data_IF_463825665396
#
_entry.id   IF_463825665396
#
_cell.length_a   1.000
_cell.length_b   1.000
_cell.length_c   1.000
_cell.angle_alpha   90.00
_cell.angle_beta   90.00
_cell.angle_gamma   90.00
#
_symmetry.space_group_name_H-M   'P 1'
#
loop_
_entity.id
_entity.type
_entity.pdbx_description
1 polymer ?
#
# COMPACT_ATOMS: atom_id res chain seq x y z
N UNK A 1 5.64 7.66 6.24
CA UNK A 1 4.45 7.15 6.20
C UNK A 1 4.19 6.29 7.26
N UNK A 2 2.97 5.56 7.69
CA UNK A 2 2.46 5.29 8.26
C UNK A 2 1.02 4.33 8.13
N UNK A 3 1.07 2.68 8.07
CA UNK A 3 -0.72 2.82 7.67
C UNK A 3 -0.92 1.55 8.86
N UNK A 4 -1.29 1.85 10.20
CA UNK A 4 -1.14 0.89 11.05
C UNK A 4 -2.30 -0.13 11.05
N UNK A 5 -3.83 0.21 10.12
CA UNK A 5 -4.98 -0.49 10.13
C UNK A 5 -4.45 -1.29 8.50
N UNK A 6 -4.08 -2.59 9.16
CA UNK A 6 -3.78 -3.78 7.89
C UNK A 6 -4.44 -4.54 7.80
N UNK A 7 -5.40 -5.03 6.62
CA UNK A 7 -5.86 -6.88 6.89
C UNK A 7 -5.07 -7.17 5.61
N UNK A 8 -4.65 -8.58 5.32
CA UNK A 8 -4.17 -9.03 3.94
C UNK A 8 -4.81 -10.43 4.10
N UNK A 9 -5.40 -11.06 3.20
CA UNK A 9 -5.71 -12.48 3.08
C UNK A 9 -5.29 -13.04 1.79
N UNK A 10 -4.26 -13.77 2.28
CA UNK A 10 -3.36 -15.11 1.87
C UNK A 10 -4.43 -16.30 1.35
N UNK A 11 -4.18 -16.67 0.07
CA UNK A 11 -5.28 -17.84 -1.09
C UNK A 11 -4.21 -18.54 -1.23
N UNK A 12 -3.80 -19.80 -0.33
CA UNK A 12 -2.72 -20.95 -0.72
C UNK A 12 -3.47 -22.06 -0.67
N UNK A 13 -3.43 -22.57 -2.18
CA UNK A 13 -3.71 -23.59 -2.23
C UNK A 13 -2.81 -25.31 -2.33
N UNK A 14 -1.40 -25.15 -1.67
CA UNK A 14 -0.81 -25.97 -1.78
C UNK A 14 0.30 -25.62 -3.26
N UNK A 15 0.22 -24.86 -4.11
CA UNK A 15 1.08 -24.45 -4.58
C UNK A 15 2.49 -23.38 -4.36
N UNK A 16 3.05 -23.49 -5.16
CA UNK A 16 4.45 -22.21 -4.82
C UNK A 16 3.82 -20.85 -5.24
N UNK A 17 2.56 -20.65 -5.85
CA UNK A 17 2.44 -19.45 -6.12
C UNK A 17 0.90 -18.85 -5.26
N UNK A 18 1.10 -18.25 -4.65
CA UNK A 18 0.32 -17.48 -2.97
C UNK A 18 -0.18 -15.81 -3.53
N UNK A 19 -1.36 -16.15 -3.91
CA UNK A 19 -2.14 -14.70 -4.86
C UNK A 19 -3.00 -14.25 -3.38
N UNK A 20 -2.69 -13.22 -2.86
CA UNK A 20 -3.19 -11.74 -2.03
C UNK A 20 -3.85 -10.84 -2.08
N UNK A 21 -4.74 -10.71 -1.56
CA UNK A 21 -5.31 -9.12 -1.35
C UNK A 21 -4.71 -8.40 -0.24
N UNK A 22 -5.14 -7.25 0.30
CA UNK A 22 -4.74 -6.23 1.17
C UNK A 22 -5.93 -4.93 0.96
N UNK A 23 -6.04 -4.43 2.35
CA UNK A 23 -6.01 -3.36 2.68
C UNK A 23 -5.64 -2.30 3.61
N UNK A 24 -5.16 -1.61 3.71
CA UNK A 24 -4.49 -0.91 4.68
C UNK A 24 -5.32 0.63 4.85
N UNK A 25 -4.86 1.22 6.03
CA UNK A 25 -5.40 2.62 6.13
C UNK A 25 -4.43 3.15 6.84
N UNK A 26 -3.98 4.40 6.93
CA UNK A 26 -2.64 5.22 7.37
C UNK A 26 -2.15 7.10 7.47
N UNK A 27 -1.41 7.32 7.78
CA UNK A 27 -1.33 8.90 7.52
C UNK A 27 0.41 8.96 6.68
N UNK A 28 0.18 10.22 6.17
CA UNK A 28 1.18 10.30 5.54
C UNK A 28 1.86 12.17 5.83
N UNK A 29 3.37 11.86 6.24
CA UNK A 29 3.42 13.15 6.27
C UNK A 29 4.59 13.82 5.07
N UNK A 30 4.34 14.87 4.27
CA UNK A 30 5.45 15.28 3.08
C UNK A 30 6.28 16.55 3.78
N UNK A 31 7.06 16.43 2.95
CA UNK A 31 8.34 17.61 3.00
C UNK A 31 7.48 18.76 2.83
N UNK A 32 7.11 19.07 1.93
CA UNK A 32 5.89 19.95 1.18
C UNK A 32 4.48 19.57 0.96
N UNK A 33 3.64 20.98 0.68
CA UNK A 33 2.02 20.66 0.67
C UNK A 33 1.74 19.54 -0.54
N UNK A 34 1.13 18.79 -0.48
CA UNK A 34 0.32 17.64 -1.50
C UNK A 34 -1.19 17.43 -1.33
N UNK A 35 -1.34 17.42 -2.99
CA UNK A 35 -0.84 17.53 -4.05
C UNK A 35 -1.13 18.49 -4.49
N UNK A 36 -1.58 19.88 -3.78
CA UNK A 36 -1.09 21.55 -4.08
C UNK A 36 -1.12 22.07 -2.48
N UNK A 37 -0.59 23.31 -3.32
CA UNK A 37 0.21 24.28 -2.23
C UNK A 37 -0.40 24.69 -0.85
N UNK A 38 -1.94 24.65 -1.46
CA UNK A 38 -2.68 24.77 0.09
C UNK A 38 -3.04 23.41 1.33
N UNK A 39 -2.78 22.60 0.68
CA UNK A 39 -3.50 20.86 1.20
C UNK A 39 -2.65 20.51 2.28
N UNK A 40 -1.95 21.57 2.37
CA UNK A 40 -1.03 21.06 4.08
C UNK A 40 0.08 19.89 3.46
N UNK A 41 0.59 19.30 4.59
CA UNK A 41 2.47 18.41 4.68
C UNK A 41 1.46 16.92 4.95
N UNK A 42 0.58 16.95 5.76
CA UNK A 42 0.27 15.86 6.55
C UNK A 42 -1.42 15.60 5.90
N UNK A 43 -1.57 14.32 5.55
CA UNK A 43 -2.48 13.38 4.85
C UNK A 43 -2.56 11.59 5.26
N UNK A 44 -4.33 11.69 5.01
CA UNK A 44 -4.46 10.14 5.79
C UNK A 44 -4.39 9.42 4.01
N UNK A 45 -3.78 8.51 4.25
CA UNK A 45 -3.70 7.66 3.21
C UNK A 45 -4.84 5.69 3.24
N UNK A 46 -5.63 6.16 2.30
CA UNK A 46 -6.40 4.43 2.17
C UNK A 46 -5.46 3.80 0.67
N UNK A 47 -5.27 2.42 1.30
CA UNK A 47 -5.21 2.09 0.16
C UNK A 47 -5.49 0.27 0.12
N UNK A 48 -5.88 -0.04 -0.96
CA UNK A 48 -6.36 -1.53 -1.29
C UNK A 48 -5.41 -1.85 -2.76
N UNK A 49 -5.47 -3.23 -2.58
CA UNK A 49 -4.62 -4.04 -3.45
C UNK A 49 -4.31 -5.52 -3.54
N UNK A 50 -3.31 -5.92 -4.29
CA UNK A 50 -3.40 -7.47 -4.30
C UNK A 50 -2.06 -8.17 -5.27
N UNK A 51 -1.45 -8.92 -5.30
CA UNK A 51 -0.45 -9.60 -5.96
C UNK A 51 -0.26 -11.10 -5.91
N UNK A 52 0.58 -11.72 -6.39
CA UNK A 52 1.05 -12.56 -5.91
C UNK A 52 2.53 -12.58 -5.65
N UNK A 53 2.77 -13.82 -4.61
CA UNK A 53 3.75 -14.27 -3.66
C UNK A 53 4.33 -15.66 -4.42
N UNK A 54 5.56 -15.76 -4.92
CA UNK A 54 5.78 -16.77 -5.67
C UNK A 54 7.10 -17.55 -4.82
N UNK A 55 6.96 -18.26 -4.30
CA UNK A 55 7.82 -19.55 -3.37
C UNK A 55 8.97 -20.11 -4.43
N UNK A 56 9.89 -19.57 -4.56
CA UNK A 56 11.59 -20.11 -5.01
C UNK A 56 12.21 -21.36 -4.04
N UNK A 57 12.06 -21.32 -3.19
CA UNK A 57 12.42 -22.65 -2.24
C UNK A 57 11.66 -22.38 -0.52
N UNK A 58 11.88 -23.25 -0.27
CA UNK A 58 10.85 -23.18 1.11
C UNK A 58 11.28 -21.78 2.22
N UNK A 59 12.71 -21.43 1.76
CA UNK A 59 13.01 -20.26 2.69
C UNK A 59 12.59 -18.92 2.03
N UNK A 60 12.65 -18.68 0.84
CA UNK A 60 12.57 -17.67 0.12
C UNK A 60 11.31 -17.63 -1.29
N UNK A 61 10.97 -16.27 -1.40
CA UNK A 61 9.57 -16.14 -2.09
C UNK A 61 9.65 -14.73 -2.84
N UNK A 62 9.58 -14.80 -4.21
CA UNK A 62 9.26 -13.62 -5.08
C UNK A 62 8.07 -13.02 -4.88
N UNK A 63 7.66 -11.58 -5.01
CA UNK A 63 6.27 -10.76 -4.99
C UNK A 63 6.37 -10.00 -5.84
N UNK A 64 5.30 -9.57 -6.48
CA UNK A 64 4.51 -8.72 -7.93
C UNK A 64 3.37 -8.58 -7.22
N UNK A 65 3.14 -6.93 -7.53
CA UNK A 65 1.40 -6.90 -7.26
C UNK A 65 1.37 -5.58 -7.68
N UNK A 66 -0.25 -4.45 -7.39
CA UNK A 66 -0.47 -3.61 -7.52
C UNK A 66 -1.68 -3.42 -6.65
N UNK A 67 -1.14 -2.02 -6.08
CA UNK A 67 -2.23 -1.13 -5.16
C UNK A 67 -2.45 0.40 -5.47
N UNK A 68 -3.61 0.25 -5.10
CA UNK A 68 -4.42 1.90 -5.26
C UNK A 68 -4.50 2.43 -4.12
N UNK A 69 -3.73 3.74 -4.19
CA UNK A 69 -3.60 4.87 -2.61
C UNK A 69 -4.50 5.83 -3.71
N UNK A 70 -5.15 5.91 -2.05
CA UNK A 70 -6.30 7.38 -1.99
C UNK A 70 -5.64 8.08 -0.85
N UNK A 71 -5.14 9.24 -1.40
CA UNK A 71 -4.28 10.06 -0.06
C UNK A 71 -5.57 11.42 -0.26
N UNK A 72 -5.68 12.01 0.85
CA UNK A 72 -6.51 13.35 0.95
C UNK A 72 -6.15 14.06 2.79
N UNK A 73 -6.10 15.30 3.01
CA UNK A 73 -6.15 15.54 3.53
C UNK A 73 -7.19 15.92 4.65
N UNK A 74 -8.26 14.67 4.54
CA UNK A 74 -9.48 14.84 5.19
C UNK A 74 -10.17 16.48 5.40
N UNK A 75 -10.34 17.39 4.94
CA UNK A 75 -10.85 18.67 4.75
C UNK A 75 -10.04 19.24 6.25
N UNK A 76 -8.52 19.02 6.11
CA UNK A 76 -8.07 19.27 7.92
C UNK A 76 -6.78 20.79 7.44
N UNK A 77 -6.65 20.83 5.78
CA UNK A 77 -5.88 22.05 5.63
C UNK A 77 -6.27 22.42 4.35
N UNK A 78 -6.49 24.03 4.48
CA UNK A 78 -6.97 24.61 2.68
C UNK A 78 -8.36 23.75 2.22
N UNK A 79 -7.34 23.79 0.64
CA UNK A 79 -8.34 22.64 -0.05
C UNK A 79 -7.69 21.30 -0.03
N UNK A 80 -9.01 20.37 -0.17
CA UNK A 80 -8.82 18.91 -0.35
C UNK A 80 -8.95 18.15 -1.65
N UNK A 81 -7.87 18.59 -2.27
CA UNK A 81 -7.87 17.76 -3.35
C UNK A 81 -7.62 16.58 -3.36
N UNK A 82 -8.00 15.40 -3.51
CA UNK A 82 -7.27 13.85 -3.21
C UNK A 82 -6.70 13.69 -4.65
N UNK A 83 -5.19 12.84 -4.07
CA UNK A 83 -4.54 12.52 -4.83
C UNK A 83 -5.10 10.92 -4.58
N UNK A 84 -4.53 10.00 -5.99
CA UNK A 84 -5.27 8.63 -6.45
C UNK A 84 -4.06 8.08 -7.36
N UNK A 85 -3.80 7.39 -7.08
CA UNK A 85 -2.30 6.77 -7.90
C UNK A 85 -2.38 4.99 -7.95
N UNK A 86 -2.11 4.35 -9.12
CA UNK A 86 -2.02 2.43 -9.17
C UNK A 86 -0.18 2.62 -8.69
N UNK A 87 0.46 2.10 -8.05
CA UNK A 87 1.65 1.61 -7.74
C UNK A 87 1.69 -0.10 -7.84
N UNK A 88 2.46 -0.19 -8.94
CA UNK A 88 3.24 -1.22 -9.06
C UNK A 88 4.77 -1.28 -7.81
N UNK A 89 4.49 -2.42 -7.26
CA UNK A 89 5.85 -2.78 -6.57
C UNK A 89 5.81 -4.71 -6.90
N UNK A 90 7.08 -4.86 -6.62
CA UNK A 90 7.57 -6.10 -6.57
C UNK A 90 8.94 -5.97 -4.86
N UNK A 91 8.56 -7.24 -4.42
CA UNK A 91 9.90 -7.45 -3.74
C UNK A 91 10.13 -8.72 -2.77
N UNK A 92 11.31 -9.11 -2.48
CA UNK A 92 12.21 -10.51 -1.78
C UNK A 92 11.17 -11.06 -0.42
N UNK A 93 11.11 -12.00 -0.03
CA UNK A 93 10.84 -12.26 1.34
C UNK A 93 11.74 -13.70 1.65
N UNK A 94 12.40 -13.90 3.18
CA UNK A 94 13.42 -14.26 3.32
C UNK A 94 11.94 -15.40 4.96
N UNK A 95 12.48 -16.73 4.73
CA UNK A 95 11.28 -17.13 5.96
C UNK A 95 12.66 -17.90 6.75
N UNK A 96 12.30 -17.81 7.83
CA UNK A 96 12.88 -18.23 9.09
C UNK A 96 12.69 -19.94 9.25
#
# INVERSE_FOLDING_TARGET
GLTPAALQLDFANGSKVHPFIHVNGGFLVFNKSVPIEDAGSFAFVGEAGGGVRIFTSERKAVSIGVRFHHISNGDRSGSNRGLNQFVIYAGFSIFK
#
